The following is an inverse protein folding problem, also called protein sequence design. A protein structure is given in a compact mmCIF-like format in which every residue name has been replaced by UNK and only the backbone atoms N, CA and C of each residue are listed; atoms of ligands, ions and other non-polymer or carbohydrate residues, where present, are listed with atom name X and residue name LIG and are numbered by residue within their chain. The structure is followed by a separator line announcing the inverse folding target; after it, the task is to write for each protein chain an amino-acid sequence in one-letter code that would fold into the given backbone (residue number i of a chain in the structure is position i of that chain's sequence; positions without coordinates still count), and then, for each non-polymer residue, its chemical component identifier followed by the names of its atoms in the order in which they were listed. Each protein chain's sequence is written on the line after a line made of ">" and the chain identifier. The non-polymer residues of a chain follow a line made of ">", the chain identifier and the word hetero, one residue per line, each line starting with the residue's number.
data_IF_745372483417
#
_entry.id   IF_745372483417
#
_cell.length_a   1.000
_cell.length_b   1.000
_cell.length_c   1.000
_cell.angle_alpha   90.00
_cell.angle_beta   90.00
_cell.angle_gamma   90.00
#
_symmetry.space_group_name_H-M   'P 1'
#
loop_
_entity.id
_entity.type
_entity.pdbx_description
1 polymer ?
#
# COMPACT_ATOMS: atom_id res chain seq x y z
N UNK A 1 -17.53 -15.68 -24.80
CA UNK A 1 -16.24 -15.53 -24.08
C UNK A 1 -16.67 -14.82 -22.52
N UNK A 2 -16.13 -15.24 -21.63
CA UNK A 2 -16.67 -14.88 -20.15
C UNK A 2 -15.31 -13.73 -19.64
N UNK A 3 -15.52 -12.59 -19.51
CA UNK A 3 -14.53 -11.71 -19.24
C UNK A 3 -15.10 -11.59 -17.31
N UNK A 4 -13.45 -10.66 -17.00
CA UNK A 4 -13.75 -10.22 -15.86
C UNK A 4 -13.38 -8.85 -15.26
N UNK A 5 -14.01 -8.22 -14.54
CA UNK A 5 -13.45 -6.99 -14.27
C UNK A 5 -12.79 -7.22 -12.81
N UNK A 6 -12.01 -6.95 -12.64
CA UNK A 6 -11.26 -6.66 -11.29
C UNK A 6 -10.98 -5.64 -10.41
N UNK A 7 -11.35 -5.52 -9.20
CA UNK A 7 -11.92 -4.63 -8.69
C UNK A 7 -10.74 -4.48 -7.45
N UNK A 8 -9.92 -3.81 -7.32
CA UNK A 8 -9.02 -3.71 -6.15
C UNK A 8 -9.10 -2.31 -5.27
N UNK A 9 -9.58 -2.41 -3.49
CA UNK A 9 -9.90 -1.75 -3.66
C UNK A 9 -9.11 -1.21 -1.85
N UNK A 10 -8.73 -0.45 -1.49
CA UNK A 10 -7.95 0.10 -0.22
C UNK A 10 -6.45 -0.31 -0.69
N UNK A 11 -5.53 0.29 0.40
CA UNK A 11 -4.07 -0.15 0.18
C UNK A 11 -3.43 -1.19 0.35
N UNK A 12 -4.37 -2.49 1.17
CA UNK A 12 -4.12 -3.89 1.09
C UNK A 12 -4.79 -4.02 -0.04
N UNK A 13 -5.67 -3.80 -0.81
CA UNK A 13 -6.49 -4.19 -1.84
C UNK A 13 -5.36 -4.00 -3.22
N UNK A 14 -4.85 -2.78 -3.20
CA UNK A 14 -4.07 -2.52 -4.11
C UNK A 14 -2.44 -2.92 -4.19
N UNK A 15 -2.25 -3.55 -3.07
CA UNK A 15 -0.82 -4.00 -3.04
C UNK A 15 -0.99 -5.41 -3.58
N UNK A 16 -2.09 -6.17 -2.80
CA UNK A 16 -2.29 -7.42 -3.71
C UNK A 16 -2.41 -7.51 -4.67
N UNK A 17 -3.25 -6.54 -5.41
CA UNK A 17 -3.91 -6.60 -6.86
C UNK A 17 -2.65 -6.27 -8.07
N UNK A 18 -1.83 -5.84 -7.45
CA UNK A 18 -0.07 -5.12 -8.33
C UNK A 18 0.33 -6.22 -8.41
N UNK A 19 0.70 -7.02 -7.20
CA UNK A 19 1.37 -8.47 -7.67
C UNK A 19 0.76 -9.62 -8.12
N UNK A 20 -1.18 -9.44 -8.49
CA UNK A 20 -1.92 -10.32 -8.99
C UNK A 20 -1.48 -9.77 -10.51
N UNK A 21 -1.74 -8.68 -10.66
CA UNK A 21 -1.21 -8.71 -12.22
C UNK A 21 -0.30 -8.52 -12.90
N UNK A 22 1.22 -8.47 -12.11
CA UNK A 22 2.75 -9.05 -12.46
C UNK A 22 2.43 -10.21 -12.64
N UNK A 23 1.70 -11.56 -11.78
CA UNK A 23 2.18 -12.83 -12.22
C UNK A 23 1.32 -12.73 -13.50
N UNK A 24 0.07 -12.28 -13.59
CA UNK A 24 -0.93 -12.88 -14.89
C UNK A 24 -0.08 -12.05 -15.61
N UNK A 25 0.55 -11.15 -16.14
CA UNK A 25 0.94 -10.50 -16.89
C UNK A 25 2.23 -11.24 -17.47
N UNK A 26 3.30 -11.90 -16.70
CA UNK A 26 4.41 -12.98 -16.68
C UNK A 26 4.29 -13.98 -17.46
N UNK A 27 2.92 -14.55 -17.03
CA UNK A 27 2.03 -16.16 -17.41
C UNK A 27 1.39 -15.91 -19.19
N UNK A 28 1.29 -14.80 -19.40
CA UNK A 28 0.72 -14.58 -20.45
C UNK A 28 1.59 -13.86 -21.69
N UNK A 29 2.69 -13.37 -20.70
CA UNK A 29 3.67 -13.34 -21.86
C UNK A 29 3.35 -11.64 -22.31
N UNK A 30 3.39 -10.90 -20.84
CA UNK A 30 2.82 -9.24 -21.23
C UNK A 30 4.05 -8.64 -20.58
N UNK A 31 4.61 -7.33 -21.39
CA UNK A 31 5.25 -6.62 -20.49
C UNK A 31 4.92 -5.92 -20.04
N UNK A 32 5.38 -4.70 -19.13
CA UNK A 32 5.44 -3.95 -18.23
C UNK A 32 4.82 -2.52 -19.46
N UNK A 33 4.89 -2.46 -20.58
CA UNK A 33 4.40 -1.47 -21.45
C UNK A 33 3.13 -1.98 -22.11
N UNK A 34 2.63 -3.64 -21.76
CA UNK A 34 1.64 -4.11 -22.34
C UNK A 34 1.66 -4.44 -23.72
N UNK A 35 2.60 -5.11 -24.16
CA UNK A 35 2.99 -5.14 -25.07
C UNK A 35 3.55 -6.80 -24.83
N UNK A 36 2.75 -7.76 -25.94
CA UNK A 36 3.03 -9.26 -26.06
C UNK A 36 4.63 -9.48 -26.36
N UNK A 37 5.24 -9.97 -25.58
CA UNK A 37 6.71 -10.64 -25.83
C UNK A 37 6.98 -11.73 -25.78
N UNK A 38 6.21 -13.03 -25.61
CA UNK A 38 5.83 -14.30 -25.16
C UNK A 38 6.30 -15.12 -26.87
N UNK A 39 6.53 -16.33 -25.99
CA UNK A 39 6.85 -17.05 -27.20
C UNK A 39 6.04 -18.32 -27.26
N UNK A 40 4.66 -18.52 -26.61
CA UNK A 40 3.96 -19.79 -26.83
C UNK A 40 2.51 -19.00 -27.36
N UNK A 41 2.07 -19.41 -28.20
CA UNK A 41 0.60 -19.33 -28.68
C UNK A 41 -0.79 -19.59 -27.25
N UNK A 42 -0.23 -20.28 -26.42
CA UNK A 42 -0.87 -20.89 -25.18
C UNK A 42 -1.06 -19.78 -24.23
N UNK A 43 -0.13 -18.77 -24.48
CA UNK A 43 0.02 -17.66 -23.49
C UNK A 43 -1.33 -16.59 -23.94
N UNK A 44 -1.35 -16.90 -25.13
CA UNK A 44 -2.46 -16.10 -25.70
C UNK A 44 -4.36 -16.24 -25.50
N UNK A 45 -3.69 -17.76 -25.12
CA UNK A 45 -5.72 -18.54 -24.91
C UNK A 45 -6.21 -17.16 -23.63
N UNK A 46 -7.03 -17.29 -23.74
CA UNK A 46 -7.95 -16.70 -23.22
C UNK A 46 -7.33 -15.07 -22.59
N UNK A 47 -6.37 -14.79 -23.25
CA UNK A 47 -6.19 -13.55 -22.48
C UNK A 47 -6.70 -12.15 -22.30
N UNK A 48 -7.96 -12.41 -23.08
CA UNK A 48 -8.98 -11.73 -23.25
C UNK A 48 -10.28 -11.61 -22.06
N UNK A 49 -10.01 -12.64 -20.96
CA UNK A 49 -10.52 -12.59 -20.09
C UNK A 49 -10.49 -11.12 -18.75
N UNK A 50 -8.92 -11.05 -19.02
CA UNK A 50 -8.40 -10.05 -18.19
C UNK A 50 -7.82 -9.07 -18.63
N UNK A 51 -7.25 -8.59 -20.36
CA UNK A 51 -7.07 -7.57 -20.60
C UNK A 51 -7.97 -7.68 -21.68
N UNK A 52 -7.88 -6.14 -22.19
CA UNK A 52 -8.42 -5.55 -23.09
C UNK A 52 -7.65 -5.88 -24.54
N UNK A 53 -7.77 -5.97 -25.88
CA UNK A 53 -6.57 -5.83 -26.60
C UNK A 53 -7.62 -4.48 -27.28
N UNK A 54 -6.11 -3.27 -27.13
CA UNK A 54 -6.07 -2.29 -27.96
C UNK A 54 -5.78 -2.05 -29.08
N UNK A 55 -6.36 -1.15 -29.81
CA UNK A 55 -4.98 -0.72 -31.13
C UNK A 55 -3.57 -1.00 -30.65
N UNK A 56 -2.97 -0.86 -31.89
CA UNK A 56 -1.17 -1.31 -31.91
C UNK A 56 -1.46 -3.02 -31.04
N UNK A 57 -1.98 -3.73 -30.94
CA UNK A 57 -1.72 -4.81 -29.90
C UNK A 57 -1.14 -4.96 -28.37
N UNK A 58 -1.87 -3.61 -28.15
CA UNK A 58 -1.52 -3.42 -26.99
C UNK A 58 -2.53 -4.04 -25.81
N UNK A 59 -2.20 -4.27 -24.93
CA UNK A 59 -3.06 -5.63 -23.90
C UNK A 59 -3.04 -4.17 -22.38
N UNK A 60 -4.70 -3.76 -21.93
CA UNK A 60 -4.56 -2.85 -21.07
C UNK A 60 -5.77 -3.91 -19.94
N UNK A 61 -5.15 -3.88 -18.98
CA UNK A 61 -6.14 -4.16 -17.96
C UNK A 61 -7.26 -3.99 -18.10
N UNK A 62 -8.62 -5.10 -17.68
CA UNK A 62 -10.00 -4.95 -17.06
C UNK A 62 -9.50 -4.43 -15.39
N UNK A 63 -9.11 -3.57 -14.68
CA UNK A 63 -9.08 -3.32 -13.36
C UNK A 63 -9.15 -2.23 -13.28
N UNK A 64 -10.16 -2.18 -11.97
CA UNK A 64 -10.26 -0.73 -11.21
C UNK A 64 -9.28 -0.30 -9.86
N UNK A 65 -9.07 0.32 -9.85
CA UNK A 65 -7.89 0.87 -8.74
C UNK A 65 -8.29 1.60 -8.08
N UNK A 66 -9.26 1.62 -6.63
CA UNK A 66 -9.73 2.39 -5.53
C UNK A 66 -8.96 2.42 -4.35
N UNK A 67 -8.79 3.82 -3.95
CA UNK A 67 -8.02 4.09 -2.78
C UNK A 67 -8.42 5.42 -1.99
N UNK A 68 -8.90 5.89 -1.07
CA UNK A 68 -9.68 6.61 -0.34
C UNK A 68 -7.87 7.53 0.27
N UNK A 69 -6.66 6.81 -0.21
CA UNK A 69 -5.85 7.83 0.07
C UNK A 69 -4.58 7.73 -1.09
N UNK A 70 -4.30 9.11 -1.54
CA UNK A 70 -3.48 9.23 -2.75
C UNK A 70 -2.37 8.83 -2.57
N UNK A 71 -1.44 8.30 -1.29
CA UNK A 71 0.29 7.57 -1.57
C UNK A 71 0.08 6.14 -1.89
N UNK A 72 -0.88 5.58 -2.34
CA UNK A 72 -0.66 3.94 -2.43
C UNK A 72 -1.00 4.20 -4.03
N UNK A 73 -1.75 5.16 -4.31
CA UNK A 73 -1.91 5.39 -6.00
C UNK A 73 -0.65 5.49 -6.66
N UNK A 74 0.38 6.87 -6.35
CA UNK A 74 1.87 6.62 -6.64
C UNK A 74 2.63 5.66 -6.41
N UNK A 75 2.71 5.04 -5.36
CA UNK A 75 3.26 3.74 -5.44
C UNK A 75 3.08 2.69 -6.11
N UNK A 76 1.59 2.30 -6.78
CA UNK A 76 1.22 1.48 -7.60
C UNK A 76 1.82 2.03 -9.35
N UNK A 77 2.04 3.31 -9.47
CA UNK A 77 2.09 4.18 -10.60
C UNK A 77 3.93 3.98 -10.60
N UNK A 78 4.45 4.09 -9.37
CA UNK A 78 6.30 3.95 -9.40
C UNK A 78 6.37 2.37 -9.94
N UNK A 79 5.54 1.52 -9.40
CA UNK A 79 6.13 -0.03 -9.63
C UNK A 79 6.07 -0.24 -10.73
N UNK A 80 6.90 -1.52 -11.23
CA UNK A 80 7.07 -1.68 -12.16
C UNK A 80 6.06 -1.67 -13.41
N UNK A 81 4.99 -2.38 -12.87
CA UNK A 81 3.50 -2.66 -14.08
C UNK A 81 2.55 -1.29 -13.82
N UNK A 82 3.23 0.04 -12.91
CA UNK A 82 2.31 1.10 -13.23
C UNK A 82 1.43 1.62 -13.75
N UNK A 83 2.87 1.63 -15.68
CA UNK A 83 2.37 1.75 -16.79
C UNK A 83 1.09 0.95 -17.54
N UNK A 84 1.15 0.22 -16.81
CA UNK A 84 0.48 -1.24 -17.63
C UNK A 84 -1.21 -0.40 -17.55
N UNK A 85 -1.77 -0.09 -16.43
CA UNK A 85 -3.14 0.60 -16.40
C UNK A 85 -3.41 2.15 -16.72
N UNK A 86 -4.61 2.20 -17.03
CA UNK A 86 -4.71 3.41 -17.48
C UNK A 86 -5.20 4.38 -16.54
N UNK A 87 -4.59 5.69 -16.79
CA UNK A 87 -5.15 7.04 -15.63
C UNK A 87 -6.20 7.15 -15.02
N UNK A 88 -7.27 6.69 -15.87
CA UNK A 88 -8.66 6.34 -15.61
C UNK A 88 -9.16 5.39 -14.76
N UNK A 89 -7.93 4.43 -14.79
CA UNK A 89 -8.51 3.21 -14.00
C UNK A 89 -8.44 3.25 -12.43
N UNK A 90 -7.50 4.36 -11.90
CA UNK A 90 -7.27 5.20 -10.82
C UNK A 90 -8.50 5.67 -10.44
N UNK A 91 -9.39 5.57 -9.24
CA UNK A 91 -9.72 6.02 -8.51
C UNK A 91 -9.91 7.03 -7.12
N UNK A 92 -9.79 8.16 -6.66
CA UNK A 92 -9.28 8.42 -5.47
C UNK A 92 -9.82 10.05 -5.27
N UNK A 93 -10.92 9.98 -5.97
CA UNK A 93 -11.32 11.54 -5.69
C UNK A 93 -12.67 11.40 -4.83
N UNK A 94 -12.23 10.39 -3.86
CA UNK A 94 -13.05 9.77 -2.15
C UNK A 94 -11.88 10.36 -1.27
N UNK A 95 -11.11 10.78 -1.48
CA UNK A 95 -9.75 11.06 -0.53
C UNK A 95 -10.56 12.68 -0.20
N UNK A 96 -10.62 13.69 -1.02
CA UNK A 96 -11.27 14.75 -0.85
C UNK A 96 -12.26 15.56 -0.34
N UNK A 97 -12.86 13.98 -0.80
CA UNK A 97 -14.58 14.00 -0.08
C UNK A 97 -14.85 13.69 1.46
N UNK A 98 -13.63 13.53 2.70
CA UNK A 98 -13.42 12.65 3.50
C UNK A 98 -14.35 11.20 3.53
N UNK A 99 -14.47 10.58 2.84
CA UNK A 99 -15.13 9.73 2.55
C UNK A 99 -14.96 8.33 3.33
N UNK A 100 -13.62 8.68 3.74
CA UNK A 100 -12.90 7.50 5.21
C UNK A 100 -13.90 7.77 6.26
N UNK A 101 -14.00 8.85 6.83
CA UNK A 101 -15.09 9.06 7.89
C UNK A 101 -16.38 8.91 7.67
N UNK A 102 -17.06 8.50 6.29
CA UNK A 102 -18.69 8.90 6.43
C UNK A 102 -19.44 7.78 7.03
N UNK A 103 -18.64 6.40 7.64
CA UNK A 103 -19.12 4.97 8.15
C UNK A 103 -19.49 5.93 9.79
N UNK A 104 -18.25 6.11 9.93
CA UNK A 104 -18.08 6.96 11.98
C UNK A 104 -18.94 7.92 11.63
N UNK A 105 -19.17 8.79 10.50
CA UNK A 105 -19.99 10.10 10.92
C UNK A 105 -21.73 9.57 10.68
N UNK A 106 -21.39 8.23 10.54
CA UNK A 106 -22.80 7.78 9.91
C UNK A 106 -23.52 7.32 11.38
N UNK A 107 -22.75 6.49 12.44
CA UNK A 107 -22.82 6.48 13.72
C UNK A 107 -22.76 7.40 14.67
N UNK A 108 -22.88 8.62 13.94
CA UNK A 108 -22.92 9.33 15.28
C UNK A 108 -21.60 10.08 15.93
N UNK A 109 -20.38 9.59 15.06
CA UNK A 109 -19.14 10.48 15.84
C UNK A 109 -18.46 11.17 14.85
N UNK A 110 -18.40 12.73 15.39
CA UNK A 110 -18.14 13.62 14.96
C UNK A 110 -16.72 13.82 14.93
N UNK A 111 -16.12 14.56 13.30
CA UNK A 111 -15.41 14.45 12.87
C UNK A 111 -14.07 15.10 13.97
N UNK A 112 -14.30 16.02 14.76
CA UNK A 112 -13.22 16.65 15.82
C UNK A 112 -13.21 16.20 16.84
N UNK A 113 -14.08 14.44 16.83
CA UNK A 113 -13.54 13.22 17.97
C UNK A 113 -12.19 12.43 17.38
N UNK A 114 -12.16 12.27 16.02
CA UNK A 114 -11.11 12.23 15.07
C UNK A 114 -9.96 12.82 15.84
N UNK A 115 -9.99 14.34 15.50
CA UNK A 115 -8.59 15.12 16.11
C UNK A 115 -8.32 14.93 17.38
N UNK A 116 -9.40 14.58 18.23
CA UNK A 116 -9.10 14.56 19.75
C UNK A 116 -8.08 12.89 19.90
N UNK A 117 -8.68 11.95 19.05
CA UNK A 117 -8.27 10.86 19.42
C UNK A 117 -6.91 10.65 18.61
N UNK A 118 -6.12 11.57 17.53
CA UNK A 118 -5.10 11.41 17.31
C UNK A 118 -4.11 12.01 18.52
N UNK A 119 -4.76 13.89 18.77
CA UNK A 119 -4.24 14.29 19.61
C UNK A 119 -3.43 13.42 21.13
N UNK A 120 -4.66 12.43 21.77
CA UNK A 120 -4.51 11.61 22.69
C UNK A 120 -3.31 10.14 22.26
N UNK A 121 -3.41 10.22 21.16
CA UNK A 121 -2.57 8.97 20.56
C UNK A 121 -0.58 9.84 20.57
N UNK A 122 -1.20 10.70 20.07
CA UNK A 122 0.02 11.57 19.98
C UNK A 122 1.02 11.93 21.03
N UNK A 123 0.17 12.34 22.27
CA UNK A 123 0.76 12.62 23.45
C UNK A 123 0.53 10.80 24.22
N UNK A 124 0.06 9.72 24.24
CA UNK A 124 0.70 8.64 24.89
C UNK A 124 2.21 8.38 23.96
N UNK A 125 2.12 8.31 23.24
CA UNK A 125 3.68 8.09 22.22
C UNK A 125 4.66 8.94 22.43
N UNK A 126 4.24 10.54 22.81
CA UNK A 126 5.27 11.40 23.36
C UNK A 126 5.96 10.37 24.93
N UNK A 127 4.59 10.40 25.24
CA UNK A 127 5.01 9.84 27.45
C UNK A 127 5.90 8.66 27.19
N UNK A 128 5.51 7.65 26.53
CA UNK A 128 6.26 6.02 25.96
C UNK A 128 8.45 6.85 25.80
N UNK A 129 7.77 7.90 24.54
CA UNK A 129 9.53 8.21 24.15
C UNK A 129 10.28 8.77 25.53
N UNK A 130 9.70 9.69 26.17
CA UNK A 130 10.00 10.47 27.83
C UNK A 130 10.74 9.12 28.54
N UNK A 131 9.52 8.05 28.62
CA UNK A 131 10.20 7.00 29.97
C UNK A 131 11.53 6.23 29.01
N UNK A 132 11.41 5.99 27.90
CA UNK A 132 12.11 5.53 27.25
C UNK A 132 13.81 6.17 27.46
N UNK A 133 13.95 7.32 27.29
CA UNK A 133 14.94 8.11 27.42
C UNK A 133 15.57 8.64 28.91
N UNK A 134 14.61 8.77 29.74
CA UNK A 134 15.22 9.33 31.02
C UNK A 134 15.60 7.36 31.68
N UNK A 135 14.75 6.50 30.84
CA UNK A 135 15.72 4.96 31.68
C UNK A 135 17.08 4.98 31.15
N UNK A 136 17.11 5.66 29.68
CA UNK A 136 18.52 5.14 29.66
C UNK A 136 19.68 6.30 30.04
N UNK A 137 19.66 7.24 30.82
CA UNK A 137 20.47 8.24 31.67
C UNK A 137 20.25 8.03 32.83
N UNK A 138 20.18 7.16 33.55
CA UNK A 138 20.08 6.36 35.07
C UNK A 138 20.88 5.10 34.83
N UNK A 139 21.96 4.68 33.70
CA UNK A 139 23.00 3.23 33.43
C UNK A 139 24.16 3.81 33.74
N UNK A 140 24.33 5.14 33.62
CA UNK A 140 25.98 5.48 33.62
C UNK A 140 26.32 5.87 35.03
N UNK A 141 26.32 5.20 35.91
CA UNK A 141 26.88 5.76 37.22
C UNK A 141 28.41 4.72 37.14
N UNK A 142 29.23 5.04 37.40
CA UNK A 142 30.77 4.58 36.86
C UNK A 142 30.70 3.89 38.31
N UNK A 143 31.13 2.16 38.33
CA UNK A 143 31.74 1.38 39.21
C UNK A 143 33.58 1.87 38.82
N UNK A 144 33.77 2.64 39.98
CA UNK A 144 35.19 2.94 40.15
C UNK A 144 35.65 2.17 41.17
N UNK A 145 36.79 0.84 40.57
CA UNK A 145 37.47 -0.06 41.07
C UNK A 145 37.88 0.62 43.03
N UNK A 146 37.43 -0.18 43.83
CA UNK A 146 38.39 -0.64 45.03
C UNK A 146 39.40 -2.09 45.20
N UNK A 147 40.23 -2.17 44.62
CA UNK A 147 41.17 -3.13 44.73
C UNK A 147 41.79 -2.81 45.85
N UNK A 148 42.33 -4.06 46.99
CA UNK A 148 43.13 -4.36 48.14
C UNK A 148 41.81 -4.17 49.60
N UNK A 149 42.14 -5.38 50.00
CA UNK A 149 42.97 -6.02 51.00
C UNK A 149 42.99 -7.34 51.41
N UNK A 150 44.26 -8.18 51.04
CA UNK A 150 44.81 -9.30 50.92
C UNK A 150 44.87 -9.70 52.80
N UNK A 151 44.45 -10.42 53.77
CA UNK A 151 45.46 -10.67 54.77
C UNK A 151 44.67 -12.22 54.95
N UNK A 152 45.97 -13.10 55.32
CA UNK A 152 46.46 -14.45 55.51
C UNK A 152 45.24 -14.93 56.30
#
# INVERSE_FOLDING_TARGET
>A
MREIVHIQAGQCGNQIGTKFWEVISDEHGIDPAGSYVGDSSLQLDRVNVYYNEASSHKYVPRAVLVDLEPGTMDSVRSGAFGQLFRPDNFIFAMFRRKAFLHWFTGEGMDEMEFTEAESNMNDLVSEYQQYQEATANDGEENFEDEEDEIVE
#
